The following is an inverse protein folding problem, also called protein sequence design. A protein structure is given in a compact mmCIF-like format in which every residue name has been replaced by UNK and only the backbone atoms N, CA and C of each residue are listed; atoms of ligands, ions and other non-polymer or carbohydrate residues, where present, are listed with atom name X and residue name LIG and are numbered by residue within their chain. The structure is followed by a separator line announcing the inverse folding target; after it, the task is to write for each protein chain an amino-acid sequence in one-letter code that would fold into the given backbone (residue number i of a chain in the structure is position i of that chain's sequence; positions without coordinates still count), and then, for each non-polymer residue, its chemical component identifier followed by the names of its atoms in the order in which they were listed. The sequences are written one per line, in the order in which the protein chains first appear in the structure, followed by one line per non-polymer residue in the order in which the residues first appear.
data_IF_286446036490
#
_entry.id   IF_286446036490
#
_cell.length_a   1.000
_cell.length_b   1.000
_cell.length_c   1.000
_cell.angle_alpha   90.00
_cell.angle_beta   90.00
_cell.angle_gamma   90.00
#
_symmetry.space_group_name_H-M   'P 1'
#
loop_
_entity.id
_entity.type
_entity.pdbx_description
1 polymer ?
#
# COMPACT_ATOMS: atom_id res chain seq x y z
N UNK A 1 -12.62 7.74 -13.17
CA UNK A 1 -13.27 7.17 -13.23
C UNK A 1 -12.58 5.57 -12.97
N UNK A 2 -12.43 5.40 -11.65
CA UNK A 2 -11.67 4.39 -11.32
C UNK A 2 -12.41 3.42 -10.48
N UNK A 3 -13.91 3.46 -10.46
CA UNK A 3 -14.87 2.79 -9.47
C UNK A 3 -14.33 1.07 -10.12
N UNK A 4 -14.44 0.19 -8.94
CA UNK A 4 -13.93 -1.44 -8.67
C UNK A 4 -12.61 -1.52 -10.25
N UNK A 5 -11.77 -0.95 -10.32
CA UNK A 5 -10.53 -0.91 -11.17
C UNK A 5 -9.62 -1.70 -9.76
N UNK A 6 -9.17 -2.36 -10.06
CA UNK A 6 -8.11 -2.76 -9.08
C UNK A 6 -6.59 -2.51 -9.47
N UNK A 7 -5.95 -2.10 -8.49
CA UNK A 7 -4.52 -1.18 -8.96
C UNK A 7 -3.79 -2.22 -7.98
N UNK A 8 -2.53 -2.33 -7.81
CA UNK A 8 -1.33 -2.39 -7.21
C UNK A 8 -0.39 -1.57 -7.09
N UNK A 9 0.08 -1.23 -6.00
CA UNK A 9 0.66 0.15 -5.64
C UNK A 9 1.95 -0.27 -4.85
N UNK A 10 3.00 -1.00 -6.01
CA UNK A 10 4.49 -1.12 -5.42
C UNK A 10 5.11 -0.52 -5.07
N UNK A 11 5.63 -0.15 -3.67
CA UNK A 11 7.15 1.02 -3.37
C UNK A 11 8.06 0.04 -2.63
N UNK A 12 9.23 0.80 -3.04
CA UNK A 12 10.08 0.62 -2.98
C UNK A 12 11.27 2.06 -2.12
N UNK A 13 12.41 1.31 -1.25
CA UNK A 13 13.13 2.27 -0.06
C UNK A 13 13.13 3.64 -1.08
N UNK A 14 12.83 4.97 -0.69
CA UNK A 14 13.51 5.94 -1.46
C UNK A 14 12.50 6.87 -0.21
N UNK A 15 13.02 8.17 -0.13
CA UNK A 15 12.75 9.35 0.40
C UNK A 15 11.17 9.79 0.18
N UNK A 16 10.83 9.09 -1.33
CA UNK A 16 9.47 9.36 -1.70
C UNK A 16 8.37 8.31 -1.24
N UNK A 17 8.62 7.59 -0.60
CA UNK A 17 7.60 6.53 -0.20
C UNK A 17 6.82 7.11 1.03
N UNK A 18 6.74 7.92 1.21
CA UNK A 18 5.39 8.98 2.55
C UNK A 18 4.63 9.57 1.73
N UNK A 19 5.22 9.74 -0.03
CA UNK A 19 4.01 10.44 -0.30
C UNK A 19 3.48 9.49 -1.19
N UNK A 20 3.16 8.38 -1.26
CA UNK A 20 2.35 6.84 -1.88
C UNK A 20 1.37 7.42 -1.27
N UNK A 21 1.40 7.41 0.24
CA UNK A 21 0.41 7.40 1.03
C UNK A 21 -0.82 8.11 0.72
N UNK A 22 -0.38 9.45 0.24
CA UNK A 22 -1.54 10.51 -0.33
C UNK A 22 -2.04 9.98 -1.51
N UNK A 23 -0.99 8.98 -2.06
CA UNK A 23 -1.26 8.50 -3.90
C UNK A 23 -2.45 7.28 -3.77
N UNK A 24 -2.50 6.13 -2.75
CA UNK A 24 -2.98 5.08 -2.24
C UNK A 24 -4.62 5.86 -1.74
N UNK A 25 -4.44 6.58 -0.80
CA UNK A 25 -5.51 7.69 -0.31
C UNK A 25 -6.37 7.97 -1.79
N UNK A 26 -6.06 9.05 -2.54
CA UNK A 26 -6.59 9.58 -3.95
C UNK A 26 -7.10 8.41 -4.48
N UNK A 27 -6.55 7.34 -4.76
CA UNK A 27 -6.84 6.06 -5.69
C UNK A 27 -8.15 5.42 -4.48
N UNK A 28 -8.04 5.45 -3.62
CA UNK A 28 -9.17 4.68 -3.11
C UNK A 28 -10.55 5.52 -3.01
N UNK A 29 -10.10 6.80 -2.50
CA UNK A 29 -11.36 7.92 -2.48
C UNK A 29 -11.81 7.90 -4.57
N UNK A 30 -11.16 7.82 -5.20
CA UNK A 30 -11.89 7.47 -6.85
C UNK A 30 -12.35 6.18 -6.89
N UNK A 31 -12.50 5.47 -5.69
CA UNK A 31 -13.40 3.81 -5.80
C UNK A 31 -12.62 2.87 -6.81
N UNK A 32 -11.46 2.69 -6.06
CA UNK A 32 -10.37 2.28 -6.78
C UNK A 32 -10.52 0.69 -5.68
N UNK A 33 -10.14 -0.50 -6.18
CA UNK A 33 -9.37 -1.39 -5.06
C UNK A 33 -7.87 -1.35 -5.24
N UNK A 34 -7.50 -0.79 -4.41
CA UNK A 34 -5.91 -0.63 -3.91
C UNK A 34 -5.20 -1.78 -3.42
N UNK A 35 -4.65 -2.50 -3.92
CA UNK A 35 -3.69 -3.50 -3.17
C UNK A 35 -1.84 -3.11 -2.85
N UNK A 36 -1.38 -2.98 -2.01
CA UNK A 36 -0.23 -2.28 -1.92
C UNK A 36 0.94 -3.29 -1.41
N UNK A 37 1.92 -3.54 -1.82
CA UNK A 37 3.27 -4.09 -1.87
C UNK A 37 4.34 -3.29 -1.42
N UNK A 38 4.91 -3.30 -0.13
CA UNK A 38 6.29 -3.10 -0.04
C UNK A 38 7.11 -3.64 -0.28
N UNK A 39 8.50 -3.07 -0.20
CA UNK A 39 9.67 -4.05 -0.22
C UNK A 39 10.37 -3.24 1.09
N UNK A 40 11.33 -4.39 1.70
CA UNK A 40 11.92 -4.10 2.71
C UNK A 40 12.41 -2.97 3.39
N UNK A 41 13.05 -1.76 2.08
CA UNK A 41 13.82 -0.60 2.32
C UNK A 41 12.76 0.40 2.21
N UNK A 42 11.33 0.11 2.25
CA UNK A 42 10.56 1.05 2.05
C UNK A 42 9.89 0.90 3.64
N UNK A 43 10.18 0.09 4.25
CA UNK A 43 9.16 -0.17 5.80
C UNK A 43 9.57 0.85 6.57
N UNK A 44 11.84 0.97 6.20
CA UNK A 44 12.41 2.33 6.71
C UNK A 44 12.00 3.70 7.06
N UNK A 45 11.10 4.12 5.98
CA UNK A 45 10.31 4.95 5.50
C UNK A 45 8.71 5.59 6.30
N UNK A 46 8.20 3.99 5.68
CA UNK A 46 6.36 4.05 5.91
C UNK A 46 6.39 2.83 6.35
N UNK A 47 5.85 2.39 7.75
CA UNK A 47 4.95 1.20 7.65
C UNK A 47 4.11 0.92 7.20
N UNK A 48 3.68 -0.43 7.26
CA UNK A 48 2.48 -1.06 6.39
C UNK A 48 1.23 -0.67 7.21
N UNK A 49 1.08 -0.58 8.28
CA UNK A 49 0.02 0.17 8.98
C UNK A 49 -0.47 1.21 8.57
N UNK A 50 0.05 2.17 7.84
CA UNK A 50 -0.22 3.29 7.40
C UNK A 50 -0.86 3.28 5.82
N UNK A 51 -0.72 2.29 4.83
CA UNK A 51 -0.80 1.36 3.84
C UNK A 51 -2.26 0.73 4.06
N UNK A 52 -2.65 -0.39 5.10
CA UNK A 52 -3.50 -1.09 5.40
C UNK A 52 -4.79 -0.03 5.94
N UNK A 53 -4.17 0.65 6.59
CA UNK A 53 -5.59 2.07 6.98
C UNK A 53 -5.99 2.68 5.71
N UNK A 54 -5.19 3.12 4.76
CA UNK A 54 -5.58 4.06 3.59
C UNK A 54 -5.99 2.97 2.26
N UNK A 55 -6.11 2.25 2.11
CA UNK A 55 -6.32 0.98 0.99
C UNK A 55 -7.51 0.24 1.70
N UNK A 56 -7.48 0.18 2.89
CA UNK A 56 -8.60 -0.56 3.69
C UNK A 56 -8.21 -2.54 3.19
N UNK A 57 -7.31 -2.61 3.51
CA UNK A 57 -6.84 -3.68 1.92
C UNK A 57 -5.48 -4.44 3.08
N UNK A 58 -5.09 -5.76 2.39
CA UNK A 58 -3.83 -6.11 3.76
C UNK A 58 -2.88 -5.35 2.76
N UNK A 59 -1.47 -5.44 3.35
CA UNK A 59 -0.64 -4.97 2.35
C UNK A 59 0.75 -6.18 2.75
N UNK A 60 1.37 -6.05 1.10
CA UNK A 60 2.26 -7.64 1.39
C UNK A 60 3.38 -6.90 1.49
N UNK A 61 4.59 -7.50 1.85
CA UNK A 61 5.65 -6.53 2.25
C UNK A 61 6.83 -8.35 2.37
N UNK A 62 6.28 -9.41 2.39
CA UNK A 62 7.16 -10.57 2.40
C UNK A 62 5.88 -11.40 1.28
N UNK A 63 6.90 -12.46 0.51
CA UNK A 63 6.23 -13.44 -0.47
C UNK A 63 5.15 -14.72 0.69
N UNK A 64 5.83 -14.83 1.66
CA UNK A 64 5.73 -15.70 2.55
C UNK A 64 4.59 -14.84 3.83
N UNK A 65 4.37 -13.70 4.21
CA UNK A 65 3.75 -13.14 5.16
C UNK A 65 2.54 -12.19 3.92
N UNK A 66 1.86 -13.35 4.04
CA UNK A 66 0.12 -13.28 3.72
C UNK A 66 -1.08 -13.32 4.73
N UNK A 67 -1.13 -12.38 5.44
CA UNK A 67 -2.53 -12.47 6.34
C UNK A 67 -1.88 -11.89 7.84
N UNK A 68 -2.51 -11.08 8.84
CA UNK A 68 -2.02 -10.86 10.38
C UNK A 68 -1.80 -11.53 10.83
N UNK A 69 -0.22 -10.97 11.65
CA UNK A 69 0.89 -11.57 12.84
C UNK A 69 0.35 -12.84 13.29
N UNK A 70 1.47 -13.74 13.27
CA UNK A 70 1.95 -14.49 14.21
C UNK A 70 1.54 -14.37 15.67
#
# INVERSE_FOLDING_TARGET
MLLNKRIIVGICGGIASYKAVDLVSKLQQAGALVDVILTEHAEDFVRPLTFSTMSHRPVYSDLWEASGRA
#
